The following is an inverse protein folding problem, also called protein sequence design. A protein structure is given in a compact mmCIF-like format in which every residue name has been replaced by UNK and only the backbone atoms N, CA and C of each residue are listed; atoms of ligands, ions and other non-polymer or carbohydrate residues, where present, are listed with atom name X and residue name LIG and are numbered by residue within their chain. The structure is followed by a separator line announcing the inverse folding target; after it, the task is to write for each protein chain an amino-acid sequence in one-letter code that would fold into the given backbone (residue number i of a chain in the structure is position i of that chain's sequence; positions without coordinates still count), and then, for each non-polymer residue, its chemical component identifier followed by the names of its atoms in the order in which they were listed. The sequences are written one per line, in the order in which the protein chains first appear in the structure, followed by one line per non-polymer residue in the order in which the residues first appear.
data_IF_957939557007
#
_entry.id   IF_957939557007
#
_cell.length_a   1.000
_cell.length_b   1.000
_cell.length_c   1.000
_cell.angle_alpha   90.00
_cell.angle_beta   90.00
_cell.angle_gamma   90.00
#
_symmetry.space_group_name_H-M   'P 1'
#
loop_
_entity.id
_entity.type
_entity.pdbx_description
1 polymer ?
#
# COMPACT_ATOMS: atom_id res chain seq x y z
N UNK A 1 -20.92 -3.74 17.37
CA UNK A 1 -20.06 -2.16 17.63
C UNK A 1 -18.97 -2.39 16.15
N UNK A 2 -19.40 -1.63 15.59
CA UNK A 2 -18.15 -1.24 14.15
C UNK A 2 -16.63 -1.45 14.93
N UNK A 3 -15.73 -2.29 14.74
CA UNK A 3 -14.32 -1.81 15.59
C UNK A 3 -13.99 -0.85 14.34
N UNK A 4 -13.60 0.26 14.72
CA UNK A 4 -13.21 1.57 14.32
C UNK A 4 -11.42 1.62 14.47
N UNK A 5 -11.04 0.62 14.90
CA UNK A 5 -9.42 -0.04 15.43
C UNK A 5 -8.71 -0.13 13.92
N UNK A 6 -8.07 1.04 13.52
CA UNK A 6 -7.25 0.80 12.26
C UNK A 6 -6.16 -0.37 13.00
N UNK A 7 -6.27 -1.87 12.46
CA UNK A 7 -5.53 -3.03 12.37
C UNK A 7 -3.76 -2.57 11.93
N UNK A 8 -3.29 -1.49 12.61
CA UNK A 8 -2.05 -0.32 12.79
C UNK A 8 -1.33 -1.42 13.77
N UNK A 9 -1.19 -2.44 13.04
CA UNK A 9 0.16 -3.76 13.43
C UNK A 9 -0.72 -4.05 14.75
N UNK A 10 -0.32 -5.24 15.00
CA UNK A 10 -0.85 -5.97 16.30
C UNK A 10 -0.08 -6.56 17.31
N UNK A 11 -0.91 -5.42 18.27
CA UNK A 11 -0.46 -5.62 19.82
C UNK A 11 1.31 -5.51 20.12
N UNK A 12 1.71 -5.40 21.57
CA UNK A 12 2.62 -5.52 22.02
C UNK A 12 3.39 -6.44 21.25
N UNK A 13 4.34 -5.69 20.02
CA UNK A 13 5.69 -7.22 19.86
C UNK A 13 6.17 -7.65 20.45
N UNK A 14 6.06 -8.64 20.86
CA UNK A 14 6.89 -9.58 21.61
C UNK A 14 8.20 -10.25 20.23
N UNK A 15 7.58 -10.43 19.22
CA UNK A 15 8.35 -10.87 18.15
C UNK A 15 7.74 -10.00 16.59
N UNK A 16 9.00 -9.74 15.62
CA UNK A 16 8.86 -9.30 14.73
C UNK A 16 8.83 -10.79 13.36
N UNK A 17 7.76 -10.37 12.68
CA UNK A 17 7.82 -11.34 11.88
C UNK A 17 8.21 -10.64 10.81
N UNK A 18 9.44 -11.74 9.77
CA UNK A 18 10.10 -11.80 8.48
C UNK A 18 9.49 -12.52 7.68
N UNK A 19 9.52 -12.14 6.26
CA UNK A 19 9.36 -12.88 5.38
C UNK A 19 10.17 -12.49 4.29
N UNK A 20 10.83 -13.47 3.81
CA UNK A 20 12.09 -13.28 2.53
C UNK A 20 11.00 -13.29 1.42
N UNK A 21 11.30 -12.41 0.49
CA UNK A 21 10.34 -12.15 -0.96
C UNK A 21 11.71 -12.24 -1.90
N UNK A 22 11.49 -13.31 -2.93
CA UNK A 22 12.87 -13.28 -3.57
C UNK A 22 12.65 -13.48 -5.24
N UNK A 23 11.25 -13.20 -5.51
CA UNK A 23 10.83 -13.32 -6.49
C UNK A 23 10.43 -12.42 -7.65
N UNK A 24 10.75 -10.84 -6.90
CA UNK A 24 10.35 -9.83 -7.64
C UNK A 24 11.08 -9.89 -8.52
N UNK A 25 10.05 -9.03 -9.64
CA UNK A 25 10.77 -8.92 -11.08
C UNK A 25 11.52 -7.11 -11.50
N UNK A 26 12.01 -7.24 -12.67
CA UNK A 26 12.19 -5.84 -12.87
C UNK A 26 11.16 -4.84 -13.15
N UNK A 27 10.43 -3.99 -12.75
CA UNK A 27 8.93 -3.31 -12.74
C UNK A 27 8.18 -3.92 -11.75
N UNK A 28 8.28 -4.68 -11.03
CA UNK A 28 7.83 -4.76 -9.96
C UNK A 28 7.43 -3.89 -8.48
N UNK A 29 6.58 -3.55 -8.00
CA UNK A 29 6.68 -2.87 -6.60
C UNK A 29 6.11 -3.93 -5.74
N UNK A 30 6.93 -4.02 -4.97
CA UNK A 30 6.36 -4.42 -3.18
C UNK A 30 5.89 -2.87 -2.83
N UNK A 31 4.41 -3.46 -2.17
CA UNK A 31 3.97 -2.47 -0.85
C UNK A 31 3.55 -3.33 0.68
N UNK A 32 4.41 -2.42 0.82
CA UNK A 32 3.63 -2.85 2.60
C UNK A 32 3.28 -1.65 3.32
N UNK A 33 1.66 -2.01 3.71
CA UNK A 33 0.90 -1.02 4.10
C UNK A 33 0.08 -1.41 5.25
N UNK A 34 -0.95 -0.55 5.85
CA UNK A 34 -1.87 -0.86 6.78
C UNK A 34 -2.93 -0.82 6.32
N UNK A 35 -4.19 -1.58 6.88
CA UNK A 35 -5.55 -1.71 6.20
C UNK A 35 -5.80 -0.50 5.65
N UNK A 36 -5.76 0.68 5.64
CA UNK A 36 -6.68 2.09 5.45
C UNK A 36 -5.75 2.27 4.13
N UNK A 37 -4.51 1.51 3.45
CA UNK A 37 -4.50 1.13 2.30
C UNK A 37 -4.90 0.28 1.63
N UNK A 38 -4.79 -1.02 2.21
CA UNK A 38 -4.71 -2.59 1.06
C UNK A 38 -6.09 -2.92 1.46
N UNK A 39 -7.50 -2.88 2.20
CA UNK A 39 -9.02 -2.97 2.15
C UNK A 39 -9.25 -2.18 1.07
N UNK A 40 -8.96 -0.44 0.86
CA UNK A 40 -9.15 -0.05 -0.49
C UNK A 40 -8.84 -0.80 -1.83
N UNK A 41 -7.07 -1.03 -1.69
CA UNK A 41 -6.58 -1.77 -2.81
C UNK A 41 -6.96 -2.80 -3.00
N UNK A 42 -7.77 -3.90 -2.09
CA UNK A 42 -8.78 -4.79 -2.26
C UNK A 42 -10.08 -5.13 -2.65
N UNK A 43 -10.35 -3.79 -2.35
CA UNK A 43 -11.90 -3.59 -2.82
C UNK A 43 -12.49 -2.83 -3.61
N UNK A 44 -11.39 -2.15 -4.03
CA UNK A 44 -11.95 -1.06 -5.12
C UNK A 44 -10.70 -1.41 -6.70
N UNK A 45 -11.32 -1.84 -7.91
CA UNK A 45 -10.89 -2.48 -8.81
C UNK A 45 -10.20 -1.73 -9.61
N UNK A 46 -10.86 -0.03 -9.46
CA UNK A 46 -10.54 1.16 -10.18
C UNK A 46 -9.19 2.00 -10.22
N UNK A 47 -9.15 1.61 -8.14
CA UNK A 47 -8.12 2.54 -7.90
C UNK A 47 -6.65 1.48 -8.03
N UNK A 48 -6.97 0.52 -8.01
CA UNK A 48 -6.13 -1.07 -8.33
C UNK A 48 -5.66 -0.64 -9.26
N UNK A 49 -6.43 -0.29 -10.72
CA UNK A 49 -6.01 -0.19 -12.11
C UNK A 49 -5.18 0.88 -12.31
N UNK A 50 -5.73 2.01 -11.67
CA UNK A 50 -4.87 3.30 -12.03
C UNK A 50 -3.19 3.10 -11.00
N UNK A 51 -3.78 2.45 -9.84
CA UNK A 51 -1.95 2.30 -9.36
C UNK A 51 -1.14 1.63 -9.94
N UNK A 52 -1.84 0.16 -10.63
CA UNK A 52 -0.50 -0.25 -11.14
C UNK A 52 -0.52 0.28 -12.59
N UNK A 53 -1.47 1.12 -13.40
CA UNK A 53 -0.68 2.38 -14.44
C UNK A 53 0.07 3.19 -14.05
N UNK A 54 0.23 3.69 -12.86
CA UNK A 54 0.92 5.15 -12.34
C UNK A 54 2.55 3.96 -12.00
N UNK A 55 2.25 3.06 -11.09
CA UNK A 55 3.81 2.58 -10.14
C UNK A 55 4.12 1.33 -11.15
N UNK A 56 3.59 1.06 -12.07
CA UNK A 56 3.98 0.26 -13.40
C UNK A 56 4.71 0.61 -14.46
N UNK A 57 5.07 2.10 -14.65
CA UNK A 57 6.16 2.88 -14.93
C UNK A 57 7.73 2.74 -14.50
N UNK A 58 8.47 2.97 -15.63
CA UNK A 58 9.97 2.96 -15.11
C UNK A 58 10.70 3.93 -14.08
N UNK A 59 9.52 5.03 -14.25
CA UNK A 59 10.15 5.88 -12.96
C UNK A 59 9.41 5.95 -11.73
N UNK A 60 10.11 6.02 -10.51
CA UNK A 60 9.89 6.12 -8.86
C UNK A 60 8.97 7.70 -9.31
N UNK A 61 7.87 7.37 -8.49
CA UNK A 61 7.04 8.91 -8.56
C UNK A 61 8.06 9.90 -7.61
N UNK A 62 7.96 11.30 -7.63
CA UNK A 62 7.85 12.38 -6.58
C UNK A 62 7.51 12.03 -5.40
N UNK A 63 8.00 12.50 -3.95
CA UNK A 63 6.68 12.52 -3.11
C UNK A 63 5.48 13.01 -3.00
N UNK A 64 5.54 14.40 -3.65
CA UNK A 64 3.97 14.80 -3.85
C UNK A 64 3.35 13.95 -4.71
N UNK A 65 3.85 13.31 -5.40
CA UNK A 65 2.69 12.68 -6.67
C UNK A 65 2.55 10.94 -5.81
N UNK A 66 3.56 10.37 -5.12
CA UNK A 66 3.61 9.64 -4.45
C UNK A 66 1.99 9.48 -3.06
N UNK A 67 2.43 10.60 -2.38
CA UNK A 67 1.36 11.21 -1.68
C UNK A 67 0.27 11.33 -2.31
N UNK A 68 -0.04 11.67 -3.21
CA UNK A 68 -1.19 12.59 -4.20
C UNK A 68 -2.28 10.78 -4.53
N UNK A 69 -1.47 9.69 -5.06
CA UNK A 69 -1.27 8.42 -5.56
C UNK A 69 -1.84 7.81 -3.99
N UNK A 70 -1.80 7.70 -3.41
CA UNK A 70 -1.89 6.96 -2.15
C UNK A 70 -2.75 7.44 -1.02
N UNK A 71 -3.41 8.79 -1.91
CA UNK A 71 -4.76 9.23 -1.00
C UNK A 71 -5.95 8.27 -1.04
N UNK A 72 -6.71 7.53 -0.49
CA UNK A 72 -8.30 7.04 -1.16
C UNK A 72 -9.15 8.06 -0.43
N UNK A 73 -10.17 8.13 -1.53
CA UNK A 73 -11.42 9.17 -1.32
C UNK A 73 -12.80 8.08 -1.03
N UNK A 74 -12.73 6.83 -1.26
CA UNK A 74 -14.05 6.06 -1.33
C UNK A 74 -14.38 6.55 0.17
N UNK A 75 -15.86 6.62 0.31
CA UNK A 75 -16.54 6.69 1.51
C UNK A 75 -16.64 5.70 2.41
N UNK A 76 -15.62 4.55 2.34
CA UNK A 76 -16.16 4.04 3.24
C UNK A 76 -14.10 3.31 3.79
N UNK A 77 -13.39 4.36 3.27
CA UNK A 77 -12.11 4.44 3.68
C UNK A 77 -11.90 5.38 4.36
N UNK A 78 -11.99 5.94 5.60
CA UNK A 78 -11.25 7.23 6.40
C UNK A 78 -10.44 6.60 7.32
N UNK A 79 -9.45 5.73 7.47
CA UNK A 79 -9.00 4.71 8.50
C UNK A 79 -7.50 5.82 7.86
N UNK A 80 -6.99 5.71 9.06
CA UNK A 80 -5.20 6.15 9.00
C UNK A 80 -4.18 5.14 8.02
N UNK A 81 -3.73 5.89 7.33
CA UNK A 81 -2.92 4.74 6.16
C UNK A 81 -1.44 5.02 6.68
N UNK A 82 -0.58 4.11 6.52
CA UNK A 82 0.81 4.15 6.51
C UNK A 82 1.21 3.47 4.99
N UNK A 83 1.80 3.75 4.16
CA UNK A 83 2.54 3.08 2.80
C UNK A 83 4.02 3.12 2.44
N UNK A 84 4.30 2.10 2.57
CA UNK A 84 5.49 2.31 2.22
C UNK A 84 5.92 1.13 0.58
N UNK A 85 6.25 1.68 -0.07
CA UNK A 85 7.00 0.93 -1.56
C UNK A 85 8.41 0.70 -1.84
N UNK A 86 8.66 0.10 -2.55
CA UNK A 86 10.26 -0.40 -2.82
C UNK A 86 9.78 -0.54 -4.28
N UNK A 87 10.17 -0.38 -5.46
CA UNK A 87 10.30 -0.34 -6.62
C UNK A 87 11.23 -1.09 -7.15
N UNK A 88 11.31 -2.13 -7.92
CA UNK A 88 12.50 -2.67 -8.37
C UNK A 88 13.30 -2.20 -9.86
N UNK A 89 14.35 -2.26 -9.36
CA UNK A 89 14.97 -1.51 -10.35
C UNK A 89 14.84 -2.29 -12.17
N UNK A 90 15.56 -1.67 -12.85
CA UNK A 90 15.88 -2.50 -14.30
C UNK A 90 17.15 -2.89 -14.04
#
# INVERSE_FOLDING_TARGET
MLDSATDCLPGPYQHAHARLITDGLPGDVLVLSTDGFSLPLAGEPEMRSRLAGQWGETTVPGLAEFLWQTQVRARSYDDDRTVVCLWEGP
#
